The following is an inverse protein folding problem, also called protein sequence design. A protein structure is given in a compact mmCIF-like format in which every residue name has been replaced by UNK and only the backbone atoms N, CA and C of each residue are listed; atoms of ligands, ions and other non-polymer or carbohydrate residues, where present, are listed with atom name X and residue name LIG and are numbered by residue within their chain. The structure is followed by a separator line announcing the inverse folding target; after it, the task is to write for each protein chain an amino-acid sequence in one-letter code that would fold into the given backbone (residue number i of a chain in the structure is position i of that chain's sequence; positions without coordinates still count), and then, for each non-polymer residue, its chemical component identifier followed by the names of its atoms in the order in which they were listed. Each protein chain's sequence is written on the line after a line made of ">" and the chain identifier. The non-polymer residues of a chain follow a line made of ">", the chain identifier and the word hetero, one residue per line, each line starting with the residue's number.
data_IF_751601758129
#
_entry.id   IF_751601758129
#
_cell.length_a   1.000
_cell.length_b   1.000
_cell.length_c   1.000
_cell.angle_alpha   90.00
_cell.angle_beta   90.00
_cell.angle_gamma   90.00
#
_symmetry.space_group_name_H-M   'P 1'
#
loop_
_entity.id
_entity.type
_entity.pdbx_description
1 polymer ?
#
# COMPACT_ATOMS: atom_id res chain seq x y z
N UNK A 1 -0.51 15.26 -24.56
CA UNK A 1 -1.52 16.05 -23.18
C UNK A 1 -1.88 15.27 -23.04
N UNK A 2 -0.98 14.28 -21.83
CA UNK A 2 -1.57 13.27 -20.66
C UNK A 2 -2.39 14.26 -19.48
N UNK A 3 -4.02 13.94 -19.80
CA UNK A 3 -4.81 14.37 -18.69
C UNK A 3 -4.41 14.16 -17.12
N UNK A 4 -4.06 14.99 -16.35
CA UNK A 4 -3.93 14.46 -15.07
C UNK A 4 -5.26 13.69 -14.77
N UNK A 5 -5.03 12.26 -14.36
CA UNK A 5 -5.87 11.41 -14.01
C UNK A 5 -6.36 11.76 -12.58
N UNK A 6 -7.21 12.59 -12.60
CA UNK A 6 -7.86 13.04 -11.14
C UNK A 6 -8.33 12.21 -9.84
N UNK A 7 -7.37 11.47 -9.77
CA UNK A 7 -7.86 11.08 -8.48
C UNK A 7 -8.84 9.78 -8.36
N UNK A 8 -8.88 9.51 -9.42
CA UNK A 8 -9.76 8.35 -9.98
C UNK A 8 -9.75 6.93 -8.76
N UNK A 9 -10.40 6.25 -8.65
CA UNK A 9 -10.38 5.48 -7.82
C UNK A 9 -10.50 3.72 -8.50
N UNK A 10 -9.78 3.08 -8.59
CA UNK A 10 -10.14 2.33 -9.55
C UNK A 10 -11.32 1.18 -9.55
N UNK A 11 -11.72 0.69 -10.13
CA UNK A 11 -12.87 -0.33 -9.87
C UNK A 11 -12.11 -1.46 -9.31
N UNK A 12 -12.85 -2.14 -8.23
CA UNK A 12 -13.16 -3.35 -8.19
C UNK A 12 -12.06 -3.26 -6.42
N UNK A 13 -11.52 -2.34 -6.36
CA UNK A 13 -10.84 -2.41 -5.18
C UNK A 13 -11.45 -3.11 -3.59
N UNK A 14 -10.32 -3.42 -2.80
CA UNK A 14 -10.92 -4.30 -1.72
C UNK A 14 -11.71 -3.08 -0.90
N UNK A 15 -11.72 -3.16 0.43
CA UNK A 15 -12.58 -2.19 1.83
C UNK A 15 -10.75 -2.01 2.18
N UNK A 16 -10.07 -3.21 2.15
CA UNK A 16 -8.23 -2.22 3.11
C UNK A 16 -7.64 -1.72 1.65
N UNK A 17 -7.86 -1.53 -0.15
CA UNK A 17 -7.06 -1.35 -0.50
C UNK A 17 -7.79 0.45 -1.24
N UNK A 18 -8.94 0.39 -0.78
CA UNK A 18 -9.86 1.99 -1.07
C UNK A 18 -9.41 2.54 0.39
N UNK A 19 -9.00 1.84 1.70
CA UNK A 19 -9.00 2.25 2.90
C UNK A 19 -7.37 2.93 2.47
N UNK A 20 -6.12 1.65 1.96
CA UNK A 20 -5.38 2.35 1.66
C UNK A 20 -5.09 3.99 0.71
N UNK A 21 -5.80 3.85 -0.26
CA UNK A 21 -5.70 4.82 -1.38
C UNK A 21 -5.73 6.18 -0.60
N UNK A 22 -7.08 6.23 0.18
CA UNK A 22 -6.93 7.32 0.80
C UNK A 22 -6.50 7.52 2.07
N UNK A 23 -5.27 6.76 2.41
CA UNK A 23 -4.71 7.18 3.43
C UNK A 23 -3.30 7.75 2.75
N UNK A 24 -3.35 7.45 1.45
CA UNK A 24 -2.01 7.45 0.41
C UNK A 24 -2.05 8.99 0.38
N UNK A 25 -3.22 9.49 -0.39
CA UNK A 25 -3.34 11.08 -0.85
C UNK A 25 -3.28 11.57 0.54
N UNK A 26 -3.83 11.29 2.44
CA UNK A 26 -3.79 12.46 2.87
C UNK A 26 -2.51 12.45 3.52
N UNK A 27 -1.54 11.04 3.40
CA UNK A 27 -0.42 11.39 3.96
C UNK A 27 -0.50 10.54 5.42
N UNK A 28 -1.54 9.68 5.56
CA UNK A 28 -1.62 9.14 7.27
C UNK A 28 -1.57 7.73 7.16
N UNK A 29 -0.87 7.55 8.08
CA UNK A 29 -0.83 5.84 8.70
C UNK A 29 -2.07 5.25 8.51
N UNK A 30 -2.02 4.31 8.03
CA UNK A 30 -3.13 3.18 7.65
C UNK A 30 -2.46 1.80 8.30
N UNK A 31 -3.63 1.92 9.46
CA UNK A 31 -3.33 0.80 10.32
C UNK A 31 -4.56 -0.26 10.57
N UNK A 32 -4.05 -1.51 10.32
CA UNK A 32 -4.92 -2.90 10.12
C UNK A 32 -4.51 -4.06 11.09
N UNK A 33 -3.54 -3.18 12.09
CA UNK A 33 -3.35 -3.97 12.92
C UNK A 33 -4.64 -4.56 13.89
N UNK A 34 -4.79 -5.72 14.60
CA UNK A 34 -6.15 -6.21 15.71
C UNK A 34 -5.65 -5.70 16.93
N UNK A 35 -6.56 -5.42 17.54
CA UNK A 35 -6.41 -5.07 19.11
C UNK A 35 -5.60 -6.16 19.83
N UNK A 36 -6.38 -7.42 19.35
CA UNK A 36 -5.31 -8.47 19.92
C UNK A 36 -4.20 -8.64 19.38
N UNK A 37 -3.01 -8.24 20.13
CA UNK A 37 -1.54 -8.20 19.82
C UNK A 37 -0.95 -9.46 19.31
N UNK A 38 -1.76 -10.67 19.75
CA UNK A 38 -1.06 -11.76 19.44
C UNK A 38 -1.29 -12.52 17.65
N UNK A 39 -2.55 -11.34 17.50
CA UNK A 39 -2.59 -12.01 16.28
C UNK A 39 -2.17 -11.02 15.04
N UNK A 40 -1.25 -9.94 15.70
CA UNK A 40 -0.53 -9.26 14.36
C UNK A 40 1.19 -9.59 14.40
N UNK A 41 1.24 -10.86 15.02
CA UNK A 41 2.54 -11.33 14.58
C UNK A 41 2.55 -11.40 13.58
N UNK A 42 3.73 -11.43 12.18
CA UNK A 42 3.49 -11.69 11.23
C UNK A 42 4.25 -12.70 10.69
N UNK A 43 4.79 -14.12 11.77
CA UNK A 43 5.72 -14.97 11.32
C UNK A 43 4.46 -16.08 12.13
N UNK A 44 3.15 -15.64 12.66
CA UNK A 44 2.25 -16.49 13.11
C UNK A 44 1.87 -17.25 11.80
N UNK A 45 1.64 -18.75 11.77
CA UNK A 45 0.89 -19.57 10.72
C UNK A 45 -0.05 -19.31 10.70
N UNK A 46 -1.10 -18.26 11.24
CA UNK A 46 -2.45 -17.89 11.03
C UNK A 46 -2.13 -17.08 10.08
N UNK A 47 -2.79 -16.88 8.86
CA UNK A 47 -2.68 -16.15 7.55
C UNK A 47 -3.87 -14.90 7.77
N UNK A 48 -3.30 -13.76 7.82
CA UNK A 48 -4.43 -12.66 7.94
C UNK A 48 -5.42 -12.75 6.59
N UNK A 49 -6.74 -12.16 7.32
CA UNK A 49 -7.74 -12.09 6.21
C UNK A 49 -7.67 -11.29 5.39
N UNK A 50 -8.75 -11.65 4.73
CA UNK A 50 -8.75 -10.30 3.28
C UNK A 50 -9.11 -8.71 3.62
N UNK A 51 -9.93 -8.74 4.72
CA UNK A 51 -9.75 -7.35 5.77
C UNK A 51 -8.39 -6.89 5.94
N UNK A 52 -7.29 -7.07 5.97
CA UNK A 52 -5.69 -7.09 6.05
C UNK A 52 -5.43 -7.01 5.15
N UNK A 53 -6.42 -7.31 3.80
CA UNK A 53 -5.06 -7.96 2.44
C UNK A 53 -5.12 -7.07 1.20
N UNK A 54 -3.79 -6.35 1.15
CA UNK A 54 -4.01 -5.39 -0.32
C UNK A 54 -2.94 -6.20 -1.27
N UNK A 55 -3.55 -5.92 -2.42
CA UNK A 55 -2.80 -6.41 -3.93
C UNK A 55 -1.35 -5.41 -4.07
N UNK A 56 -0.35 -6.53 -4.55
CA UNK A 56 1.05 -5.79 -4.52
C UNK A 56 1.11 -5.15 -5.69
N UNK A 57 0.10 -5.59 -7.01
CA UNK A 57 -0.09 -4.55 -7.61
C UNK A 57 -0.65 -3.08 -7.60
N UNK A 58 -1.52 -3.06 -6.87
CA UNK A 58 -2.34 -1.90 -6.06
C UNK A 58 -0.84 -0.98 -5.26
N UNK A 59 -0.32 -1.73 -4.67
CA UNK A 59 0.85 -0.96 -4.32
C UNK A 59 2.19 -0.15 -5.04
N UNK A 60 1.89 -1.22 -5.91
CA UNK A 60 2.93 -0.62 -6.85
C UNK A 60 2.44 0.39 -7.41
N UNK A 61 1.03 0.17 -8.01
CA UNK A 61 0.93 1.26 -8.97
C UNK A 61 0.63 2.61 -7.79
N UNK A 62 0.34 2.40 -6.44
CA UNK A 62 0.41 4.12 -5.95
C UNK A 62 2.14 4.37 -5.87
N UNK A 63 2.83 3.73 -5.67
CA UNK A 63 4.14 3.99 -5.58
C UNK A 63 4.55 4.60 -6.57
N UNK A 64 4.00 4.12 -8.00
CA UNK A 64 5.10 4.28 -9.20
C UNK A 64 3.91 5.56 -10.00
N UNK A 65 2.55 5.40 -9.89
CA UNK A 65 1.77 6.37 -10.56
C UNK A 65 0.81 6.65 -9.84
N UNK A 66 0.70 6.95 -8.31
CA UNK A 66 0.11 7.36 -7.27
C UNK A 66 -0.90 8.41 -7.84
N UNK A 67 -2.21 8.72 -7.60
CA UNK A 67 -2.85 9.54 -7.50
C UNK A 67 -2.22 11.29 -6.39
N UNK A 68 -2.63 12.28 -6.98
CA UNK A 68 -2.02 13.67 -6.18
C UNK A 68 -2.39 13.22 -4.67
N UNK A 69 -1.69 14.38 -4.12
CA UNK A 69 -2.13 14.37 -2.63
C UNK A 69 -3.18 15.11 -2.60
N UNK A 70 -3.87 15.31 -1.39
CA UNK A 70 -5.37 16.41 -1.14
C UNK A 70 -4.87 17.61 -1.00
N UNK A 71 -5.30 19.13 -1.52
CA UNK A 71 -4.44 20.04 -1.08
C UNK A 71 -4.21 20.16 0.09
N UNK A 72 -2.72 20.78 0.33
CA UNK A 72 -2.31 20.97 2.12
C UNK A 72 -1.82 19.68 2.21
N UNK A 73 -1.44 18.49 1.58
CA UNK A 73 -1.50 17.34 2.12
C UNK A 73 0.17 16.76 1.09
N UNK A 74 0.78 16.09 1.87
CA UNK A 74 1.78 15.46 1.10
C UNK A 74 1.57 13.91 0.84
N UNK A 75 1.74 13.11 -0.32
CA UNK A 75 1.26 12.07 -0.58
C UNK A 75 2.50 11.04 0.02
N UNK A 76 2.15 10.24 0.79
CA UNK A 76 2.63 9.13 1.93
C UNK A 76 1.95 7.52 1.84
N UNK A 77 2.75 6.68 1.47
CA UNK A 77 2.48 5.36 1.56
C UNK A 77 3.17 4.76 3.17
N UNK A 78 2.44 4.54 4.06
CA UNK A 78 2.28 4.42 5.53
C UNK A 78 1.40 3.31 5.92
N UNK A 79 2.19 1.85 6.25
CA UNK A 79 1.36 0.82 6.41
C UNK A 79 1.63 0.58 7.47
N UNK A 80 0.58 -0.11 8.54
CA UNK A 80 0.92 -0.94 9.71
C UNK A 80 0.11 -2.18 9.50
N UNK A 81 0.64 -3.60 10.03
CA UNK A 81 -0.24 -4.76 9.73
C UNK A 81 -1.21 -5.34 8.72
N UNK A 82 -0.16 -4.63 7.66
CA UNK A 82 -0.97 -4.86 6.26
C UNK A 82 -0.45 -6.16 5.60
N UNK A 83 -1.30 -7.06 4.95
CA UNK A 83 -0.94 -8.25 4.13
C UNK A 83 -0.92 -7.87 2.73
N UNK A 84 0.40 -8.04 2.37
CA UNK A 84 0.70 -7.84 0.84
C UNK A 84 0.36 -9.24 0.37
N UNK A 85 -0.34 -9.21 -1.08
CA UNK A 85 -0.55 -10.26 -1.81
C UNK A 85 -0.21 -10.60 -3.01
N UNK A 86 0.65 -11.17 -3.68
CA UNK A 86 1.15 -11.11 -4.83
C UNK A 86 2.79 -10.53 -4.97
N UNK A 87 3.64 -10.99 -5.74
CA UNK A 87 4.48 -9.75 -6.04
C UNK A 87 4.95 -8.70 -6.39
N UNK A 88 5.42 -7.82 -5.44
CA UNK A 88 5.13 -6.44 -5.34
C UNK A 88 6.94 -6.10 -6.17
N UNK A 89 6.73 -5.56 -7.20
CA UNK A 89 7.24 -5.43 -8.55
C UNK A 89 7.60 -3.79 -8.69
N UNK A 90 8.79 -3.02 -8.17
CA UNK A 90 9.28 -1.83 -8.67
C UNK A 90 10.59 -1.34 -9.58
N UNK A 91 11.34 -2.74 -9.79
CA UNK A 91 12.46 -2.61 -10.69
C UNK A 91 12.02 -1.70 -11.73
N UNK A 92 13.12 -0.81 -11.89
CA UNK A 92 13.52 0.10 -12.74
C UNK A 92 12.43 1.26 -12.55
N UNK A 93 12.02 1.67 -11.61
CA UNK A 93 10.78 2.44 -11.22
C UNK A 93 11.56 3.37 -10.54
N UNK A 94 10.69 4.54 -10.56
CA UNK A 94 10.65 5.84 -9.26
C UNK A 94 9.57 5.88 -8.46
N UNK A 95 10.28 5.88 -7.13
CA UNK A 95 8.87 6.13 -6.11
C UNK A 95 9.47 7.24 -5.43
N UNK A 96 8.58 8.22 -6.10
CA UNK A 96 8.34 9.31 -5.36
C UNK A 96 7.92 9.76 -3.62
N UNK A 97 6.66 9.13 -3.34
CA UNK A 97 6.48 9.57 -2.39
C UNK A 97 6.98 8.66 -1.38
N UNK A 98 7.01 9.26 0.03
CA UNK A 98 7.37 8.33 1.74
C UNK A 98 6.48 7.20 1.63
N UNK A 99 7.98 6.40 1.94
CA UNK A 99 6.97 4.91 2.01
C UNK A 99 7.62 4.33 3.38
N UNK A 100 6.65 3.55 4.42
CA UNK A 100 6.81 3.50 5.42
C UNK A 100 5.85 2.10 5.61
N UNK A 101 6.67 0.73 6.28
CA UNK A 101 5.68 -0.66 5.90
C UNK A 101 6.29 -1.12 7.67
N UNK A 102 5.35 -0.94 8.86
CA UNK A 102 5.34 -1.89 9.94
C UNK A 102 4.68 -2.62 10.19
N UNK A 103 5.73 -3.78 10.51
CA UNK A 103 4.94 -5.01 10.73
C UNK A 103 4.05 -5.73 9.43
N UNK A 104 4.42 -5.48 8.69
CA UNK A 104 3.70 -5.77 7.23
C UNK A 104 4.16 -7.51 7.10
N UNK A 105 3.04 -8.25 6.67
CA UNK A 105 3.46 -9.37 5.81
C UNK A 105 3.66 -9.57 4.14
N UNK A 106 4.38 -9.98 3.17
CA UNK A 106 4.56 -10.16 1.86
C UNK A 106 4.11 -11.21 1.95
N UNK A 107 3.60 -11.87 0.41
CA UNK A 107 3.31 -12.87 0.21
C UNK A 107 4.83 -13.96 -0.24
N UNK A 108 4.89 -12.94 -1.08
CA UNK A 108 5.99 -13.17 -2.25
C UNK A 108 6.98 -12.39 -2.39
N UNK A 109 8.22 -12.46 -3.08
CA UNK A 109 9.28 -11.17 -3.34
C UNK A 109 8.85 -10.11 -3.26
N UNK A 110 9.81 -9.12 -2.47
CA UNK A 110 9.86 -7.65 -3.26
C UNK A 110 11.35 -7.37 -3.85
N UNK A 111 10.65 -6.77 -5.02
CA UNK A 111 11.58 -6.31 -6.24
C UNK A 111 11.85 -5.15 -6.09
N UNK A 112 12.81 -4.58 -6.02
CA UNK A 112 13.54 -3.27 -5.90
C UNK A 112 15.23 -2.87 -6.87
N UNK A 113 15.65 -3.52 -7.80
CA UNK A 113 16.66 -3.55 -8.70
C UNK A 113 16.56 -2.38 -9.30
N UNK A 114 17.22 -1.22 -9.54
CA UNK A 114 17.14 0.15 -10.14
C UNK A 114 15.96 0.58 -9.68
N UNK A 115 15.12 0.32 -8.68
CA UNK A 115 14.33 1.58 -7.78
C UNK A 115 14.93 2.63 -7.56
N UNK A 116 14.61 3.79 -7.77
CA UNK A 116 15.03 5.19 -7.77
C UNK A 116 14.22 6.12 -6.58
#
# INVERSE_FOLDING_TARGET
>A
MTEPHEGDIPDGLSAAELGMWQSFRNGTTYDLRSYDTTRNDPFASQTWGPERSVGARTVARLLLDGPPARPGRVAALKLRGVRITGKLDLAGGRVSPYVELTGCRFEQEVVLPECH
#
